data_IF_227550047117
#
_entry.id   IF_227550047117
#
_cell.length_a   1.000
_cell.length_b   1.000
_cell.length_c   1.000
_cell.angle_alpha   90.00
_cell.angle_beta   90.00
_cell.angle_gamma   90.00
#
_symmetry.space_group_name_H-M   'P 1'
#
loop_
_entity.id
_entity.type
_entity.pdbx_description
1 polymer ?
#
# COMPACT_ATOMS: atom_id res chain seq x y z
N UNK A 1 -8.01 21.70 -11.27
CA UNK A 1 -9.25 21.17 -10.56
C UNK A 1 -9.83 20.35 -12.02
N UNK A 2 -10.29 19.48 -12.30
CA UNK A 2 -11.48 19.08 -13.40
C UNK A 2 -12.56 18.70 -11.94
N UNK A 3 -13.90 19.37 -11.71
CA UNK A 3 -15.00 18.35 -11.39
C UNK A 3 -16.03 17.85 -12.20
N UNK A 4 -16.24 16.62 -12.45
CA UNK A 4 -16.68 16.14 -13.63
C UNK A 4 -18.30 15.05 -12.47
N UNK A 5 -19.42 15.24 -13.35
CA UNK A 5 -20.80 14.29 -12.97
C UNK A 5 -19.95 13.40 -14.13
N UNK A 6 -19.81 11.99 -13.14
CA UNK A 6 -19.22 11.28 -13.48
C UNK A 6 -21.17 9.84 -14.19
N UNK A 7 -21.70 10.42 -13.66
CA UNK A 7 -23.25 9.63 -13.76
C UNK A 7 -24.56 10.72 -13.69
N UNK A 8 -25.21 11.20 -14.49
CA UNK A 8 -26.67 11.51 -14.43
C UNK A 8 -27.83 10.58 -14.52
N UNK A 9 -28.97 10.96 -13.50
CA UNK A 9 -30.02 10.18 -13.67
C UNK A 9 -30.75 10.03 -15.24
N UNK A 10 -30.71 8.67 -15.55
CA UNK A 10 -30.87 8.46 -17.04
C UNK A 10 -32.50 9.18 -17.67
N UNK A 11 -33.45 9.42 -16.72
CA UNK A 11 -34.25 9.69 -16.65
C UNK A 11 -34.82 10.63 -15.54
N UNK A 12 -35.60 12.11 -15.71
CA UNK A 12 -35.79 12.82 -14.15
C UNK A 12 -37.14 12.43 -14.21
N UNK A 13 -37.76 11.13 -14.05
CA UNK A 13 -39.16 10.94 -13.68
C UNK A 13 -39.62 10.48 -12.41
N UNK A 14 -40.48 11.83 -11.78
CA UNK A 14 -41.65 11.62 -10.32
C UNK A 14 -41.40 10.24 -10.21
N UNK A 15 -40.20 9.39 -9.16
CA UNK A 15 -40.70 8.05 -8.93
C UNK A 15 -39.74 8.13 -7.33
N UNK A 16 -40.73 7.05 -6.63
CA UNK A 16 -39.41 7.06 -5.17
C UNK A 16 -38.31 6.63 -5.40
N UNK A 17 -37.75 6.35 -6.41
CA UNK A 17 -36.65 6.11 -6.86
C UNK A 17 -35.39 7.56 -6.50
N UNK A 18 -34.45 7.47 -5.63
CA UNK A 18 -33.59 8.19 -4.94
C UNK A 18 -33.06 8.93 -6.28
N UNK A 19 -33.06 10.22 -6.82
CA UNK A 19 -32.06 10.93 -7.90
C UNK A 19 -30.72 11.33 -7.06
N UNK A 20 -29.66 10.56 -7.67
CA UNK A 20 -28.22 10.70 -7.42
C UNK A 20 -27.50 10.68 -8.03
N UNK A 21 -26.67 12.08 -7.75
CA UNK A 21 -25.37 12.58 -9.08
C UNK A 21 -24.14 11.94 -8.36
N UNK A 22 -22.99 11.30 -8.79
CA UNK A 22 -21.88 11.51 -8.44
C UNK A 22 -21.07 11.72 -9.41
N UNK A 23 -20.61 12.93 -8.36
CA UNK A 23 -19.13 13.93 -8.65
C UNK A 23 -17.84 13.28 -8.31
N UNK A 24 -16.61 13.58 -9.29
CA UNK A 24 -15.61 13.21 -9.44
C UNK A 24 -14.36 14.47 -9.35
N UNK A 25 -13.46 14.55 -8.10
CA UNK A 25 -12.44 15.43 -8.24
C UNK A 25 -10.75 14.34 -8.62
N UNK A 26 -9.71 14.99 -9.27
CA UNK A 26 -8.73 14.37 -9.85
C UNK A 26 -8.02 15.13 -8.46
N UNK A 27 -7.96 15.98 -7.30
CA UNK A 27 -7.53 16.90 -6.36
C UNK A 27 -7.71 16.21 -5.19
N UNK A 28 -8.00 14.89 -4.97
CA UNK A 28 -7.77 14.58 -3.39
C UNK A 28 -6.18 14.44 -2.82
N UNK A 29 -5.94 14.38 -3.47
CA UNK A 29 -4.06 13.61 -3.44
C UNK A 29 -3.22 15.11 -3.81
N UNK A 30 -2.36 15.98 -3.06
CA UNK A 30 -1.72 17.06 -3.54
C UNK A 30 -0.50 16.30 -4.15
N UNK A 31 0.18 14.72 -3.59
CA UNK A 31 1.24 14.29 -3.60
C UNK A 31 1.16 13.21 -3.45
N UNK A 32 1.34 12.50 -4.41
CA UNK A 32 1.16 10.95 -4.84
C UNK A 32 1.67 10.12 -3.79
N UNK A 33 2.53 10.24 -2.84
CA UNK A 33 3.28 9.57 -1.83
C UNK A 33 4.50 8.86 -2.49
N UNK A 34 5.68 8.50 -2.17
CA UNK A 34 6.54 7.05 -2.33
C UNK A 34 6.78 5.79 -1.50
N UNK A 35 6.47 5.03 -1.56
CA UNK A 35 6.87 3.48 -0.92
C UNK A 35 8.38 4.34 -0.45
N UNK A 36 8.79 3.32 0.73
CA UNK A 36 9.63 3.02 1.00
C UNK A 36 10.43 1.69 0.62
N UNK A 37 11.35 1.86 -0.37
CA UNK A 37 12.07 0.68 -0.46
C UNK A 37 13.36 0.13 -0.74
N UNK A 38 13.59 -1.01 -0.07
CA UNK A 38 15.44 -1.39 -0.25
C UNK A 38 15.26 -2.76 -0.82
N UNK A 39 16.54 -3.10 -1.08
CA UNK A 39 16.54 -4.52 -1.95
C UNK A 39 17.73 -5.00 -1.28
N UNK A 40 17.48 -6.66 -1.02
CA UNK A 40 18.69 -7.55 -0.68
C UNK A 40 19.30 -8.18 -2.00
N UNK A 41 20.94 -7.92 -2.68
CA UNK A 41 21.13 -8.90 -3.52
C UNK A 41 21.44 -10.19 -2.91
N UNK A 42 21.32 -11.32 -3.75
CA UNK A 42 21.91 -12.54 -3.08
C UNK A 42 22.78 -13.18 -4.24
N UNK A 43 23.08 -12.40 -5.18
CA UNK A 43 24.07 -12.43 -6.40
C UNK A 43 25.07 -13.41 -6.11
N UNK A 44 25.97 -13.00 -5.08
CA UNK A 44 27.12 -13.69 -4.93
C UNK A 44 26.56 -14.99 -3.88
N UNK A 45 25.62 -15.11 -3.76
CA UNK A 45 25.22 -16.62 -2.73
C UNK A 45 25.45 -17.64 -3.80
N UNK A 46 26.26 -18.32 -3.74
CA UNK A 46 26.52 -19.27 -4.27
C UNK A 46 25.46 -20.93 -4.24
N UNK A 47 25.18 -21.62 -5.08
CA UNK A 47 24.73 -22.90 -5.26
C UNK A 47 25.59 -23.91 -4.52
N UNK A 48 26.22 -23.64 -3.57
CA UNK A 48 26.63 -25.01 -3.31
C UNK A 48 26.17 -26.13 -1.99
N UNK A 49 26.13 -26.84 -3.04
CA UNK A 49 24.95 -28.45 -2.58
C UNK A 49 26.72 -29.03 -1.76
N UNK A 50 26.61 -29.07 -0.55
CA UNK A 50 27.51 -29.54 -0.06
C UNK A 50 27.24 -31.05 0.58
N UNK A 51 27.27 -31.98 0.11
CA UNK A 51 26.89 -33.79 0.26
C UNK A 51 27.77 -34.19 1.29
N UNK A 52 28.45 -33.48 1.72
CA UNK A 52 29.66 -34.00 2.92
C UNK A 52 29.60 -33.66 4.25
N UNK A 53 28.69 -32.40 4.38
CA UNK A 53 27.90 -31.44 5.67
C UNK A 53 26.82 -32.62 6.69
N UNK A 54 26.48 -33.65 5.85
CA UNK A 54 25.61 -34.58 6.52
C UNK A 54 25.84 -35.96 6.79
N UNK A 55 27.56 -36.36 7.09
CA UNK A 55 28.23 -36.90 7.81
C UNK A 55 28.16 -37.03 9.23
N UNK A 56 28.37 -38.21 9.91
CA UNK A 56 28.38 -38.17 11.34
C UNK A 56 29.59 -38.07 11.98
N UNK A 57 30.17 -37.19 11.52
CA UNK A 57 32.06 -37.01 11.54
C UNK A 57 32.01 -35.62 11.44
N UNK A 58 31.52 -34.91 10.66
CA UNK A 58 31.35 -33.31 10.42
C UNK A 58 30.48 -32.62 11.36
N UNK A 59 29.79 -32.55 12.01
CA UNK A 59 28.79 -32.41 12.75
C UNK A 59 28.68 -31.11 13.11
N UNK A 60 28.99 -30.56 13.59
CA UNK A 60 29.15 -28.96 13.90
C UNK A 60 30.30 -28.12 13.58
N UNK A 61 30.74 -28.05 12.35
CA UNK A 61 30.66 -26.47 11.95
C UNK A 61 29.82 -25.26 11.72
N UNK A 62 30.24 -24.93 12.36
CA UNK A 62 29.23 -23.30 12.25
C UNK A 62 29.40 -22.54 11.64
N UNK A 63 29.43 -23.01 10.09
CA UNK A 63 29.62 -21.54 8.69
C UNK A 63 28.86 -20.88 9.17
N UNK A 64 28.85 -19.64 9.65
CA UNK A 64 27.76 -18.47 9.15
C UNK A 64 28.35 -18.17 7.61
N UNK A 65 27.01 -18.86 7.00
CA UNK A 65 26.95 -18.41 5.22
C UNK A 65 27.10 -17.17 5.03
N UNK A 66 25.94 -16.13 5.74
CA UNK A 66 25.76 -15.18 5.40
C UNK A 66 24.53 -14.86 6.94
N UNK A 67 25.00 -13.05 7.12
CA UNK A 67 24.26 -12.48 8.19
C UNK A 67 23.74 -10.79 7.68
N UNK A 68 22.93 -10.34 8.14
CA UNK A 68 22.55 -9.12 7.97
C UNK A 68 21.61 -8.59 9.60
N UNK A 69 21.68 -7.17 9.76
CA UNK A 69 21.09 -6.54 10.64
C UNK A 69 20.09 -5.73 10.01
N UNK A 70 18.70 -5.66 10.11
CA UNK A 70 17.25 -4.90 8.99
C UNK A 70 17.48 -4.07 10.72
N UNK A 71 17.16 -2.65 10.14
CA UNK A 71 16.69 -1.80 11.34
C UNK A 71 15.81 -1.09 10.56
N UNK A 72 14.53 -0.86 11.58
CA UNK A 72 13.03 -0.67 10.65
C UNK A 72 12.66 0.06 12.34
N UNK A 73 12.40 1.36 11.52
CA UNK A 73 11.62 2.48 12.89
C UNK A 73 12.37 1.93 14.05
N UNK A 74 13.46 1.64 14.22
CA UNK A 74 14.63 1.67 15.53
C UNK A 74 14.88 0.54 16.27
N UNK A 75 13.84 -0.38 15.84
CA UNK A 75 13.86 -1.54 15.97
C UNK A 75 14.68 -2.92 15.68
N UNK A 76 15.71 -3.07 15.87
CA UNK A 76 17.00 -3.84 15.61
C UNK A 76 16.72 -5.51 15.07
N UNK A 77 16.76 -6.02 13.87
CA UNK A 77 16.35 -7.30 13.39
C UNK A 77 17.47 -8.26 13.30
N UNK A 78 17.98 -9.24 13.92
CA UNK A 78 19.08 -10.13 13.13
C UNK A 78 18.71 -11.38 12.56
N UNK A 79 18.94 -11.31 11.17
CA UNK A 79 18.99 -12.67 10.62
C UNK A 79 20.35 -12.98 10.02
N UNK A 80 20.13 -14.02 10.86
CA UNK A 80 21.79 -15.10 10.41
C UNK A 80 21.23 -16.26 10.22
N UNK A 81 22.34 -16.91 9.28
CA UNK A 81 22.27 -17.80 8.99
C UNK A 81 23.16 -19.10 9.23
N UNK A 82 22.42 -19.91 10.27
CA UNK A 82 23.07 -20.37 11.24
C UNK A 82 22.81 -22.04 10.68
N UNK A 83 23.83 -22.84 11.00
CA UNK A 83 23.57 -24.52 10.90
C UNK A 83 22.84 -24.84 11.99
N UNK A 84 21.95 -25.26 12.46
CA UNK A 84 21.33 -25.96 13.61
C UNK A 84 21.37 -25.19 15.05
N UNK A 85 20.93 -23.48 15.30
CA UNK A 85 20.65 -23.24 16.26
C UNK A 85 19.31 -23.28 16.94
N UNK A 86 19.04 -23.63 17.93
CA UNK A 86 17.48 -23.64 18.55
C UNK A 86 16.92 -22.40 19.13
N UNK A 87 17.33 -21.55 18.77
CA UNK A 87 17.44 -20.31 19.91
C UNK A 87 16.58 -19.02 19.08
N UNK A 88 16.45 -19.36 18.17
CA UNK A 88 15.26 -18.50 17.10
C UNK A 88 14.33 -19.29 16.74
N UNK A 89 13.23 -19.34 16.62
CA UNK A 89 12.29 -19.90 15.90
C UNK A 89 12.17 -19.46 14.13
N UNK A 90 12.96 -18.92 13.22
CA UNK A 90 13.00 -18.48 11.90
C UNK A 90 13.89 -19.15 11.24
N UNK A 91 13.31 -20.42 10.61
CA UNK A 91 14.43 -21.06 9.74
C UNK A 91 14.16 -20.12 8.43
N UNK A 92 15.24 -19.59 8.55
CA UNK A 92 15.77 -18.98 7.17
C UNK A 92 16.32 -20.07 6.20
N UNK A 93 15.93 -20.31 5.10
CA UNK A 93 16.72 -21.17 4.25
C UNK A 93 18.21 -21.32 4.31
N UNK A 94 18.89 -21.75 4.35
CA UNK A 94 20.12 -21.38 4.56
C UNK A 94 21.42 -21.62 3.09
N UNK A 95 20.50 -22.61 2.29
CA UNK A 95 21.33 -22.99 1.03
C UNK A 95 20.16 -23.16 0.05
N UNK A 96 20.64 -23.42 -1.17
CA UNK A 96 19.55 -23.93 -2.00
C UNK A 96 19.78 -25.67 -1.88
N UNK A 97 18.50 -26.03 -2.12
CA UNK A 97 18.40 -27.55 -1.80
C UNK A 97 18.97 -28.32 -3.03
N UNK A 98 19.40 -29.75 -3.07
CA UNK A 98 19.89 -30.46 -3.73
C UNK A 98 19.16 -30.16 -5.09
N UNK A 99 18.11 -30.19 -5.38
CA UNK A 99 16.62 -30.14 -6.26
C UNK A 99 15.79 -29.11 -6.56
N UNK A 100 16.28 -27.98 -6.07
CA UNK A 100 15.32 -26.71 -5.87
C UNK A 100 16.68 -25.40 -6.49
N UNK A 101 15.78 -24.80 -7.67
CA UNK A 101 16.21 -23.64 -8.41
C UNK A 101 16.62 -22.27 -7.08
N UNK A 102 17.16 -21.33 -7.28
CA UNK A 102 17.74 -20.25 -7.06
C UNK A 102 16.75 -19.65 -6.58
N UNK A 103 15.78 -19.46 -7.80
CA UNK A 103 14.49 -18.82 -7.92
C UNK A 103 13.27 -19.14 -6.61
N UNK A 104 13.24 -20.55 -6.44
CA UNK A 104 12.24 -20.95 -5.14
C UNK A 104 12.71 -20.95 -3.83
N UNK A 105 14.18 -20.55 -3.76
CA UNK A 105 15.07 -20.73 -2.85
C UNK A 105 14.68 -19.18 -2.22
N UNK A 106 14.84 -18.07 -2.93
CA UNK A 106 14.85 -17.13 -2.68
C UNK A 106 13.51 -16.49 -1.85
N UNK A 107 12.04 -16.99 -2.99
CA UNK A 107 10.71 -16.89 -2.34
C UNK A 107 10.73 -17.48 -1.39
N UNK A 108 11.82 -18.73 -0.57
CA UNK A 108 11.66 -19.36 0.93
C UNK A 108 12.30 -18.36 1.51
N UNK A 109 13.25 -17.78 1.36
CA UNK A 109 13.91 -17.09 2.24
C UNK A 109 13.09 -15.15 2.08
N UNK A 110 12.55 -14.93 1.21
CA UNK A 110 11.76 -13.80 1.44
C UNK A 110 10.42 -13.89 2.15
N UNK A 111 9.55 -15.44 2.14
CA UNK A 111 8.55 -15.60 3.03
C UNK A 111 9.33 -16.00 4.07
N UNK A 112 10.29 -16.24 4.39
CA UNK A 112 11.02 -16.18 5.88
C UNK A 112 11.15 -15.01 6.88
N UNK A 113 12.10 -13.79 5.74
CA UNK A 113 11.80 -12.82 6.27
C UNK A 113 10.84 -12.20 6.37
N UNK A 114 9.27 -12.48 5.64
CA UNK A 114 8.39 -10.98 5.94
C UNK A 114 7.86 -11.66 6.93
N UNK A 115 7.59 -13.33 7.10
CA UNK A 115 7.01 -13.85 8.46
C UNK A 115 8.08 -13.43 9.96
N UNK A 116 9.37 -13.56 9.80
CA UNK A 116 9.82 -13.04 10.92
C UNK A 116 9.40 -11.15 11.68
N UNK A 117 9.28 -11.27 12.53
CA UNK A 117 9.00 -10.63 13.61
C UNK A 117 7.95 -9.76 12.67
N UNK A 118 7.00 -10.28 12.03
CA UNK A 118 5.46 -9.81 11.24
C UNK A 118 5.67 -8.94 10.21
N UNK A 119 6.87 -8.89 9.68
CA UNK A 119 7.55 -7.48 8.32
C UNK A 119 6.61 -7.72 7.12
N UNK A 120 5.71 -8.74 7.14
CA UNK A 120 4.73 -8.82 6.16
C UNK A 120 3.69 -7.51 6.38
N UNK A 121 3.45 -7.44 7.32
CA UNK A 121 2.45 -5.72 7.79
C UNK A 121 2.83 -4.79 7.66
N UNK A 122 4.39 -4.62 7.10
CA UNK A 122 5.25 -3.47 6.21
C UNK A 122 5.69 -3.41 5.24
N UNK A 123 5.79 -4.66 5.05
CA UNK A 123 6.31 -4.45 3.67
C UNK A 123 5.73 -5.90 2.55
N UNK A 124 5.84 -5.79 1.41
CA UNK A 124 5.61 -6.41 0.32
C UNK A 124 6.55 -7.00 -0.09
N UNK A 125 7.08 -8.22 -0.43
CA UNK A 125 8.44 -8.81 -1.24
C UNK A 125 8.29 -8.99 -2.47
N UNK A 126 8.97 -8.97 -3.70
CA UNK A 126 9.36 -9.41 -4.72
C UNK A 126 10.52 -9.61 -5.06
N UNK A 127 10.39 -10.82 -5.69
CA UNK A 127 11.99 -11.15 -6.06
C UNK A 127 11.92 -11.13 -7.59
N UNK A 128 12.82 -10.54 -7.86
CA UNK A 128 13.91 -10.14 -9.53
C UNK A 128 14.59 -10.50 -9.17
N UNK A 129 14.95 -11.43 -9.99
CA UNK A 129 16.16 -11.90 -10.45
C UNK A 129 17.31 -13.09 -9.66
N UNK A 130 18.13 -12.43 -9.10
CA UNK A 130 19.14 -13.03 -7.69
C UNK A 130 18.81 -11.58 -6.72
N UNK A 131 17.96 -10.77 -6.59
CA UNK A 131 17.20 -9.71 -5.65
C UNK A 131 16.10 -10.59 -5.14
N UNK A 132 15.98 -9.90 -4.15
CA UNK A 132 14.30 -9.84 -3.36
C UNK A 132 14.18 -8.47 -2.85
N UNK A 133 13.05 -7.57 -3.64
CA UNK A 133 12.84 -6.21 -3.69
C UNK A 133 11.67 -5.92 -2.40
N UNK A 134 12.18 -5.25 -1.16
CA UNK A 134 10.82 -5.46 -0.48
C UNK A 134 10.29 -3.25 -0.34
N UNK A 135 8.90 -3.56 -0.82
CA UNK A 135 8.19 -2.34 -1.33
C UNK A 135 7.24 -2.12 0.48
N UNK A 136 7.56 -0.85 1.11
CA UNK A 136 6.56 -0.84 1.94
C UNK A 136 5.09 -0.53 1.63
N UNK A 137 3.86 -1.26 2.26
CA UNK A 137 2.48 -1.07 2.32
C UNK A 137 1.64 0.61 2.40
N UNK A 138 2.05 1.38 3.21
CA UNK A 138 2.04 2.91 3.36
C UNK A 138 3.24 3.28 3.01
N UNK A 139 2.76 4.85 2.05
CA UNK A 139 3.85 5.82 1.97
C UNK A 139 3.73 6.61 3.30
N UNK A 140 4.97 6.14 3.84
CA UNK A 140 5.09 6.93 5.18
C UNK A 140 6.39 7.35 5.48
N UNK A 141 6.72 8.40 5.52
CA UNK A 141 7.98 9.13 5.32
C UNK A 141 9.05 9.19 6.77
N UNK A 142 8.16 9.11 8.47
CA UNK A 142 8.11 8.40 9.45
C UNK A 142 9.10 7.08 9.34
N UNK A 143 8.79 6.26 8.22
CA UNK A 143 9.64 5.23 8.47
C UNK A 143 10.73 4.97 7.65
N UNK A 144 11.79 4.55 8.32
CA UNK A 144 13.35 4.66 8.48
C UNK A 144 13.65 3.04 7.85
N UNK A 145 14.64 2.67 7.47
CA UNK A 145 14.89 1.41 6.68
C UNK A 145 16.43 1.53 6.78
N UNK A 146 17.14 0.94 8.02
CA UNK A 146 18.61 0.89 7.53
C UNK A 146 18.80 -0.75 8.10
N UNK A 147 19.99 -0.96 6.99
CA UNK A 147 20.89 -2.33 7.41
C UNK A 147 21.85 -2.42 7.25
N UNK A 148 22.98 -3.48 8.58
CA UNK A 148 23.95 -3.05 8.94
C UNK A 148 24.32 -4.76 8.76
N UNK A 149 25.77 -4.18 7.64
CA UNK A 149 26.55 -5.59 7.57
C UNK A 149 26.84 -6.03 9.27
N UNK A 150 26.88 -7.83 9.41
CA UNK A 150 27.10 -7.94 10.52
C UNK A 150 28.95 -8.49 10.46
N UNK A 151 29.30 -8.90 8.76
CA UNK A 151 30.81 -9.18 9.14
C UNK A 151 31.79 -8.96 7.31
N UNK A 152 32.89 -8.56 7.72
CA UNK A 152 33.40 -8.23 6.30
C UNK A 152 33.50 -9.51 5.20
N UNK A 153 32.50 -10.65 5.27
CA UNK A 153 32.71 -11.48 4.52
C UNK A 153 31.23 -11.53 3.82
N UNK A 154 30.44 -11.05 2.97
CA UNK A 154 28.86 -11.15 2.70
C UNK A 154 29.00 -11.60 1.34
N UNK A 155 28.51 -12.67 1.12
CA UNK A 155 28.00 -12.54 -0.30
C UNK A 155 26.25 -12.47 -0.37
N UNK A 156 25.65 -11.35 0.46
CA UNK A 156 24.11 -10.51 0.07
C UNK A 156 24.99 -9.36 0.22
N UNK A 157 24.85 -8.47 -1.00
CA UNK A 157 25.09 -7.21 -0.76
C UNK A 157 23.96 -6.39 -0.86
N UNK A 158 23.81 -5.40 -0.13
CA UNK A 158 22.82 -4.34 0.22
C UNK A 158 22.56 -3.19 -1.07
N UNK A 159 20.93 -3.07 -1.64
CA UNK A 159 20.98 -1.81 -2.38
C UNK A 159 19.85 -0.94 -2.32
N UNK A 160 20.79 0.55 -1.73
CA UNK A 160 20.04 1.55 -1.89
C UNK A 160 18.71 1.77 -0.82
N UNK A 161 18.69 1.94 0.29
CA UNK A 161 16.83 2.63 0.81
C UNK A 161 16.72 3.68 0.20
N UNK A 162 15.72 3.20 -0.63
CA UNK A 162 14.79 4.58 -1.08
C UNK A 162 13.87 5.42 -0.09
N UNK A 163 14.18 6.79 0.23
CA UNK A 163 13.35 7.78 1.57
C UNK A 163 11.65 7.19 0.79
N UNK A 164 10.93 7.32 1.39
CA UNK A 164 9.70 7.29 1.52
C UNK A 164 8.95 8.48 1.42
N UNK A 165 8.24 8.78 0.86
CA UNK A 165 7.26 10.55 0.99
C UNK A 165 5.73 9.87 1.20
N UNK A 166 5.27 10.83 2.19
CA UNK A 166 3.62 10.96 2.55
C UNK A 166 3.20 10.94 1.73
N UNK A 167 1.86 10.21 1.57
CA UNK A 167 0.59 11.14 0.45
C UNK A 167 -0.30 12.31 1.51
N UNK A 168 0.11 13.80 0.56
CA UNK A 168 -0.31 14.50 1.03
C UNK A 168 -1.58 14.76 0.51
N UNK A 169 -2.50 15.08 1.07
CA UNK A 169 -3.92 14.73 0.53
C UNK A 169 -4.44 16.23 1.12
N UNK A 170 -5.38 16.42 0.18
CA UNK A 170 -5.53 18.20 0.10
C UNK A 170 -6.65 18.41 1.19
N UNK A 171 -5.93 19.46 2.34
CA UNK A 171 -6.86 19.79 3.34
C UNK A 171 -8.24 20.16 2.74
N UNK A 172 -8.89 19.92 3.89
CA UNK A 172 -10.70 20.39 3.80
C UNK A 172 -11.21 20.57 2.31
N UNK A 173 -10.88 19.64 1.68
CA UNK A 173 -11.53 19.28 -0.14
C UNK A 173 -13.01 19.02 0.30
N UNK A 174 -13.73 20.51 0.00
CA UNK A 174 -15.19 19.99 -0.74
C UNK A 174 -15.39 20.28 -1.81
N UNK A 175 -16.28 19.38 -2.11
CA UNK A 175 -16.95 19.85 -3.55
C UNK A 175 -18.69 20.54 -3.56
N UNK A 176 -18.38 22.08 -3.73
CA UNK A 176 -20.28 22.62 -3.38
C UNK A 176 -20.56 22.70 -4.60
N UNK A 177 -21.73 22.01 -3.85
CA UNK A 177 -22.83 21.64 -5.32
C UNK A 177 -24.19 22.93 -4.80
N UNK A 178 -24.82 23.29 -6.16
CA UNK A 178 -25.95 24.42 -5.76
C UNK A 178 -27.09 23.43 -6.69
N UNK A 179 -27.76 23.48 -6.46
CA UNK A 179 -29.13 23.53 -7.38
C UNK A 179 -30.20 24.83 -7.16
N UNK A 180 -30.33 25.25 -8.49
CA UNK A 180 -31.12 26.79 -9.02
C UNK A 180 -32.46 26.06 -9.69
N UNK A 181 -33.16 26.86 -9.03
CA UNK A 181 -35.00 26.54 -9.48
C UNK A 181 -34.66 28.23 -10.51
N UNK A 182 -35.09 27.98 -11.63
CA UNK A 182 -35.49 28.69 -12.54
C UNK A 182 -37.20 28.86 -12.86
N UNK A 183 -37.47 30.07 -12.91
CA UNK A 183 -39.21 29.99 -13.56
C UNK A 183 -39.28 30.14 -14.71
N UNK A 184 -40.51 30.45 -15.76
CA UNK A 184 -41.02 30.55 -17.01
C UNK A 184 -40.22 31.82 -17.58
N UNK A 185 -39.99 33.12 -16.47
CA UNK A 185 -39.46 34.29 -16.97
C UNK A 185 -38.05 34.50 -16.44
N UNK A 186 -36.90 33.42 -16.42
CA UNK A 186 -35.70 32.89 -16.17
C UNK A 186 -35.27 33.90 -14.68
N UNK A 187 -36.19 34.23 -14.10
CA UNK A 187 -36.07 34.03 -12.24
C UNK A 187 -35.66 32.91 -11.56
N UNK A 188 -34.44 32.83 -11.20
CA UNK A 188 -33.98 32.58 -9.74
C UNK A 188 -35.18 32.54 -8.42
N UNK A 189 -35.48 31.24 -8.36
CA UNK A 189 -36.67 31.20 -7.08
C UNK A 189 -36.50 31.01 -5.69
N UNK A 190 -35.27 29.50 -5.72
CA UNK A 190 -34.71 29.08 -4.87
C UNK A 190 -33.44 28.73 -5.22
N UNK A 191 -32.57 28.68 -4.26
CA UNK A 191 -30.98 27.66 -4.23
C UNK A 191 -31.23 26.85 -2.92
N UNK A 192 -30.82 25.12 -3.18
CA UNK A 192 -30.50 24.65 -2.30
C UNK A 192 -28.82 24.31 -2.61
N UNK A 193 -27.88 24.57 -1.66
CA UNK A 193 -26.49 23.99 -2.03
C UNK A 193 -26.29 22.57 -0.62
N UNK A 194 -25.28 22.31 -1.28
CA UNK A 194 -24.45 21.12 -0.24
C UNK A 194 -23.39 21.25 -0.68
N UNK A 195 -22.22 20.68 0.69
CA UNK A 195 -20.89 20.64 0.61
C UNK A 195 -20.84 19.15 0.45
N UNK A 196 -19.89 18.62 -0.40
CA UNK A 196 -19.19 17.21 -0.33
C UNK A 196 -18.29 17.23 0.01
N UNK A 197 -17.81 15.73 0.45
CA UNK A 197 -16.31 15.55 1.09
C UNK A 197 -16.53 14.60 -0.03
N UNK A 198 -15.02 14.51 -0.67
CA UNK A 198 -15.07 13.50 -2.06
C UNK A 198 -14.35 12.19 -0.95
N UNK A 199 -14.45 11.03 -1.55
CA UNK A 199 -13.69 10.00 -0.76
C UNK A 199 -12.21 9.58 -0.98
N UNK A 200 -11.38 8.78 -0.36
CA UNK A 200 -9.70 8.81 -1.15
C UNK A 200 -9.65 8.55 -2.57
N UNK A 201 -10.53 7.93 -3.48
CA UNK A 201 -10.97 8.19 -4.96
C UNK A 201 -11.24 8.75 -5.66
N UNK A 202 -11.45 10.53 -5.18
CA UNK A 202 -12.20 11.32 -5.36
C UNK A 202 -13.30 11.29 -5.84
N UNK A 203 -14.68 10.75 -5.07
CA UNK A 203 -15.31 10.31 -5.33
C UNK A 203 -16.50 11.17 -4.33
N UNK A 204 -17.61 11.73 -4.50
CA UNK A 204 -18.47 12.43 -3.85
C UNK A 204 -20.05 11.89 -4.42
N UNK A 205 -21.29 11.77 -3.56
CA UNK A 205 -22.10 11.62 -3.88
C UNK A 205 -23.68 13.14 -3.28
N UNK A 206 -24.68 13.10 -3.76
CA UNK A 206 -25.35 14.17 -3.73
C UNK A 206 -27.07 13.48 -3.86
N UNK A 207 -27.59 12.87 -2.83
CA UNK A 207 -29.16 12.30 -3.13
C UNK A 207 -29.95 13.81 -2.98
N UNK A 208 -30.41 14.22 -3.86
CA UNK A 208 -31.21 15.33 -4.17
C UNK A 208 -32.80 14.70 -3.81
N UNK A 209 -33.36 13.83 -3.89
CA UNK A 209 -34.63 13.51 -3.73
C UNK A 209 -35.21 14.29 -2.76
N UNK A 210 -34.62 14.38 -1.65
CA UNK A 210 -34.98 15.23 -0.42
C UNK A 210 -34.99 17.03 -0.91
N UNK A 211 -33.99 17.94 -1.01
CA UNK A 211 -34.29 18.85 -1.61
C UNK A 211 -35.38 19.22 -2.60
N UNK A 212 -35.14 18.09 -3.71
CA UNK A 212 -36.10 18.24 -4.59
C UNK A 212 -37.44 18.34 -4.50
N UNK A 213 -38.11 17.03 -3.68
CA UNK A 213 -39.33 17.16 -2.99
C UNK A 213 -39.33 18.19 -2.29
N UNK A 214 -38.74 18.91 -1.29
CA UNK A 214 -38.68 20.29 -0.31
C UNK A 214 -39.17 21.27 -1.08
N UNK A 215 -38.48 21.57 -2.61
CA UNK A 215 -38.77 22.95 -3.61
C UNK A 215 -40.36 22.61 -4.14
N UNK A 216 -40.42 21.62 -4.64
CA UNK A 216 -41.97 21.32 -5.50
C UNK A 216 -42.64 21.81 -4.37
N UNK A 217 -42.69 21.08 -3.23
CA UNK A 217 -44.34 21.48 -2.09
C UNK A 217 -43.80 22.58 -1.96
N UNK A 218 -42.97 23.59 -1.53
CA UNK A 218 -42.92 24.69 -1.69
C UNK A 218 -43.48 25.78 -2.64
N UNK A 219 -43.74 25.50 -3.90
CA UNK A 219 -43.68 25.65 -4.85
C UNK A 219 -45.60 25.37 -5.88
N UNK A 220 -45.87 24.71 -4.30
CA UNK A 220 -47.60 23.83 -4.75
C UNK A 220 -48.27 24.98 -4.09
N UNK A 221 -49.45 24.95 -5.32
CA UNK A 221 -50.24 26.08 -4.30
C UNK A 221 -50.82 25.43 -3.18
N UNK A 222 -51.14 26.83 -2.26
CA UNK A 222 -52.06 26.91 -1.03
C UNK A 222 -53.13 26.54 -1.92
N UNK A 223 -53.86 25.20 -1.94
CA UNK A 223 -55.40 25.12 -2.03
C UNK A 223 -55.87 24.74 -0.96
N UNK A 224 -56.62 25.37 -0.59
CA UNK A 224 -57.38 25.29 0.47
C UNK A 224 -59.17 25.24 -0.51
#
# INVERSE_FOLDING_TARGET
MAISIVKQPNKVSWSRNPLVFEFHTDQVILEAGRPLIFTLDFSQVDNVVDSELHTPEKTYYYYLDWSFTLIVKQTKFLFSCEYASPINKFKIPHRIGPTETKQDWLVKVKNAILNAFNLSSLFVGEVDGQKIKFSSIENDVSLDVQIQDVTNDLAVAIETPQTPVSKNYTPNLKIFVELIAIDLSLAERSVVSAALVPDINGNASWDFSKPLSSLCLSDGPDIL
#
